data_IF_378342515648
#
_entry.id   IF_378342515648
#
_cell.length_a   1.000
_cell.length_b   1.000
_cell.length_c   1.000
_cell.angle_alpha   90.00
_cell.angle_beta   90.00
_cell.angle_gamma   90.00
#
_symmetry.space_group_name_H-M   'P 1'
#
loop_
_entity.id
_entity.type
_entity.pdbx_description
1 polymer ?
#
# COMPACT_ATOMS: atom_id res chain seq x y z
N UNK A 1 3.90 9.56 -3.59
CA UNK A 1 3.44 8.45 -4.06
C UNK A 1 4.62 7.46 -3.65
N UNK A 2 4.83 6.28 -3.15
CA UNK A 2 5.49 5.67 -2.74
C UNK A 2 6.16 4.16 -2.67
N UNK A 3 7.32 4.35 -3.39
CA UNK A 3 7.27 3.55 -4.28
C UNK A 3 7.99 1.75 -3.52
N UNK A 4 8.69 1.57 -2.25
CA UNK A 4 8.35 1.20 -1.23
C UNK A 4 7.20 0.17 -0.74
N UNK A 5 5.96 0.84 -0.48
CA UNK A 5 5.14 0.70 -0.34
C UNK A 5 4.57 -0.06 -1.74
N UNK A 6 4.63 0.27 -3.14
CA UNK A 6 4.13 -0.22 -4.04
C UNK A 6 4.89 -1.58 -4.14
N UNK A 7 5.87 -2.13 -3.96
CA UNK A 7 6.98 -3.15 -3.64
C UNK A 7 6.67 -4.22 -2.36
N UNK A 8 5.77 -3.70 -1.83
CA UNK A 8 5.48 -4.71 -0.45
C UNK A 8 4.64 -5.85 -0.63
N UNK A 9 4.06 -6.85 0.32
CA UNK A 9 2.91 -7.83 0.01
C UNK A 9 1.92 -7.68 0.53
N UNK A 10 1.05 -7.97 0.44
CA UNK A 10 -0.19 -7.88 1.05
C UNK A 10 -0.26 -7.79 2.26
N UNK A 11 0.72 -9.05 2.83
CA UNK A 11 1.11 -9.27 4.39
C UNK A 11 2.02 -8.38 5.25
N UNK A 12 2.76 -7.42 4.58
CA UNK A 12 3.69 -6.46 5.04
C UNK A 12 3.10 -5.48 4.84
N UNK A 13 1.82 -4.79 4.05
CA UNK A 13 0.83 -4.09 4.32
C UNK A 13 -0.04 -4.03 5.17
N UNK A 14 -0.39 -5.18 5.55
CA UNK A 14 -1.60 -5.19 6.83
C UNK A 14 -0.42 -5.23 8.12
N UNK A 15 0.63 -5.75 8.09
CA UNK A 15 1.26 -5.52 9.39
C UNK A 15 1.69 -4.00 9.70
N UNK A 16 2.10 -3.38 8.86
CA UNK A 16 1.93 -1.88 8.94
C UNK A 16 1.32 -1.11 9.13
N UNK A 17 -0.23 -1.40 8.31
CA UNK A 17 -1.33 -0.66 9.41
C UNK A 17 -1.37 -0.96 10.68
N UNK A 18 -1.45 -2.51 11.07
CA UNK A 18 -1.86 -2.62 12.11
C UNK A 18 -0.55 -2.03 13.61
N UNK A 19 1.00 -1.94 12.76
CA UNK A 19 1.56 -1.55 13.48
C UNK A 19 1.52 0.09 14.15
N UNK A 20 1.51 0.92 12.88
CA UNK A 20 0.79 2.22 12.78
C UNK A 20 -0.34 2.62 13.99
N UNK A 21 -1.31 1.85 13.42
CA UNK A 21 -2.56 1.84 14.39
C UNK A 21 -2.71 1.63 15.94
N UNK A 22 -1.90 0.64 16.23
CA UNK A 22 -1.51 0.69 17.37
C UNK A 22 -0.58 1.49 18.70
N UNK A 23 0.43 2.13 17.42
CA UNK A 23 1.23 2.83 17.69
C UNK A 23 0.68 4.21 17.92
N UNK A 24 -0.10 4.76 17.02
CA UNK A 24 -0.90 6.21 17.20
C UNK A 24 -1.38 6.16 18.28
N UNK A 25 -2.34 5.44 18.80
CA UNK A 25 -3.34 5.71 19.68
C UNK A 25 -2.36 6.48 21.10
N UNK A 26 -1.41 6.31 20.91
CA UNK A 26 -0.43 7.27 22.27
C UNK A 26 -0.15 9.12 21.66
N UNK A 27 -0.64 8.82 20.86
CA UNK A 27 -0.06 10.38 20.71
C UNK A 27 1.21 10.84 20.08
N UNK A 28 2.02 9.42 19.81
CA UNK A 28 4.12 9.92 19.23
C UNK A 28 3.96 9.71 17.94
N UNK A 29 2.94 9.64 17.05
CA UNK A 29 3.18 9.66 15.60
C UNK A 29 3.50 10.69 15.08
N UNK A 30 4.66 10.94 14.12
CA UNK A 30 5.48 12.02 13.67
C UNK A 30 4.70 12.14 12.61
N UNK A 31 4.98 13.48 11.85
CA UNK A 31 4.51 13.94 10.57
C UNK A 31 4.62 12.65 8.92
N UNK A 32 5.89 12.21 9.10
CA UNK A 32 6.81 11.17 8.56
C UNK A 32 5.77 9.89 8.32
N UNK A 33 5.56 9.63 9.68
CA UNK A 33 4.87 8.36 9.63
C UNK A 33 3.74 8.13 9.30
N UNK A 34 2.57 9.38 9.41
CA UNK A 34 1.66 9.56 9.04
C UNK A 34 1.28 9.79 7.53
N UNK A 35 2.42 9.87 6.75
CA UNK A 35 2.23 9.72 5.46
C UNK A 35 2.40 8.43 4.82
N UNK A 36 3.48 8.20 5.09
CA UNK A 36 3.77 6.55 5.22
C UNK A 36 2.54 6.05 5.51
N UNK A 37 1.80 5.56 6.79
CA UNK A 37 0.58 5.07 7.09
C UNK A 37 -0.55 5.29 5.62
N UNK A 38 -0.59 6.74 5.56
CA UNK A 38 -1.66 7.11 4.22
C UNK A 38 -1.08 6.47 2.96
N UNK A 39 0.45 6.31 2.91
CA UNK A 39 0.77 5.77 1.69
C UNK A 39 -0.01 4.11 1.44
N UNK A 40 0.28 3.52 2.78
CA UNK A 40 0.06 2.41 3.27
C UNK A 40 -1.93 2.33 2.59
N UNK A 41 -2.51 2.70 3.18
CA UNK A 41 -3.62 2.88 3.43
C UNK A 41 -3.83 2.80 1.59
N UNK A 42 -3.67 3.90 1.11
CA UNK A 42 -4.08 3.83 -0.35
C UNK A 42 -3.89 2.74 -1.05
N UNK A 43 -2.51 2.41 -0.77
CA UNK A 43 -1.85 1.25 -1.83
C UNK A 43 -2.97 0.02 -1.23
N UNK A 44 -3.60 -0.09 -0.54
CA UNK A 44 -4.27 -1.30 0.06
C UNK A 44 -5.72 -1.46 -0.31
N UNK A 45 -6.28 0.15 -0.40
CA UNK A 45 -7.74 0.39 -1.16
C UNK A 45 -7.94 0.67 -2.58
N UNK A 46 -6.09 0.66 -3.03
CA UNK A 46 -6.35 0.33 -4.33
C UNK A 46 -6.21 -1.13 -5.19
N UNK A 47 -5.13 -2.06 -4.10
CA UNK A 47 -5.42 -3.51 -4.58
C UNK A 47 -6.85 -4.14 -4.22
N UNK A 48 -7.69 -3.77 -3.33
CA UNK A 48 -8.91 -3.97 -2.82
C UNK A 48 -9.45 -4.01 -4.02
N UNK A 49 -9.85 -2.17 -4.54
CA UNK A 49 -10.48 -1.98 -5.40
C UNK A 49 -10.42 -2.79 -6.66
N UNK A 50 -8.76 -3.01 -7.08
CA UNK A 50 -8.65 -3.67 -8.45
C UNK A 50 -9.00 -5.59 -8.29
N UNK A 51 -8.71 -6.13 -7.22
CA UNK A 51 -9.34 -7.28 -6.72
C UNK A 51 -7.37 -7.81 -7.09
N UNK A 52 -6.41 -7.21 -6.39
CA UNK A 52 -5.36 -7.72 -6.48
C UNK A 52 -4.56 -8.11 -4.99
N UNK A 53 -5.24 -8.52 -3.83
CA UNK A 53 -4.85 -8.69 -2.73
C UNK A 53 -4.83 -10.00 -2.46
N UNK A 54 -4.69 -10.73 -3.03
CA UNK A 54 -4.02 -12.62 -3.71
C UNK A 54 -2.61 -12.17 -4.18
N UNK A 55 -2.18 -11.10 -4.87
CA UNK A 55 -1.05 -11.16 -5.90
C UNK A 55 0.33 -10.52 -5.11
N UNK A 56 1.53 -11.42 -5.54
CA UNK A 56 2.58 -10.30 -4.98
C UNK A 56 3.00 -9.09 -6.20
N UNK A 57 3.89 -8.17 -5.14
CA UNK A 57 3.45 -6.96 -6.48
C UNK A 57 4.14 -7.15 -7.85
N UNK A 58 5.14 -8.02 -7.65
CA UNK A 58 5.20 -8.31 -9.40
C UNK A 58 3.82 -8.80 -10.58
N UNK A 59 3.29 -9.56 -9.84
CA UNK A 59 2.39 -9.94 -10.43
C UNK A 59 1.32 -9.31 -10.92
N UNK A 60 1.24 -7.87 -9.74
CA UNK A 60 0.22 -6.68 -10.42
C UNK A 60 1.15 -6.14 -11.53
N UNK A 61 2.36 -5.86 -11.20
CA UNK A 61 2.71 -5.05 -12.47
C UNK A 61 2.57 -6.14 -13.80
N UNK A 62 3.00 -7.74 -14.22
CA UNK A 62 2.43 -8.03 -14.74
C UNK A 62 1.45 -8.24 -15.46
N UNK A 63 0.51 -8.56 -14.61
CA UNK A 63 -1.26 -8.08 -15.05
C UNK A 63 -1.41 -6.82 -15.38
N UNK A 64 -1.07 -5.46 -15.04
CA UNK A 64 -1.02 -4.37 -15.73
C UNK A 64 -0.98 -4.08 -16.69
N UNK A 65 0.41 -4.74 -17.03
CA UNK A 65 1.31 -4.88 -18.56
C UNK A 65 0.67 -5.33 -19.56
N UNK A 66 -0.05 -6.31 -19.17
CA UNK A 66 -1.29 -7.94 -20.04
C UNK A 66 -2.37 -6.72 -20.35
N UNK A 67 -2.93 -5.61 -19.43
CA UNK A 67 -3.95 -5.11 -19.43
C UNK A 67 -3.68 -3.82 -20.53
N UNK A 68 -1.90 -3.23 -20.88
CA UNK A 68 -2.17 -1.89 -21.33
C UNK A 68 -2.26 -1.10 -20.42
N UNK A 69 -2.20 -1.15 -19.34
CA UNK A 69 -2.53 -0.02 -18.05
C UNK A 69 -1.23 0.38 -17.58
N UNK A 70 -1.41 1.76 -17.65
CA UNK A 70 -0.19 2.04 -16.81
C UNK A 70 -0.70 2.47 -14.75
N UNK A 71 0.24 2.15 -14.22
CA UNK A 71 -0.18 1.96 -12.82
C UNK A 71 -0.55 3.45 -12.49
N UNK A 72 -2.07 3.75 -11.55
CA UNK A 72 -2.31 4.91 -11.37
C UNK A 72 -1.69 5.37 -10.01
N UNK A 73 -1.52 6.65 -10.03
CA UNK A 73 -1.04 7.38 -9.02
C UNK A 73 -1.62 7.91 -8.08
N UNK A 74 -2.00 7.39 -7.16
CA UNK A 74 -2.49 8.66 -6.15
C UNK A 74 -2.47 9.54 -5.67
N UNK A 75 -3.04 10.95 -5.61
CA UNK A 75 -2.54 12.18 -5.69
C UNK A 75 -3.25 12.58 -4.08
#
# INVERSE_FOLDING_TARGET
MNKAVEAMTWEELESMYNMYHANGNGGGMRVKDIQILHSVEDEMAWRREQGYTDLLPREIEIELLEQGRIRERYL
#
